data_IF_132397671791
#
_entry.id   IF_132397671791
#
_cell.length_a   1.000
_cell.length_b   1.000
_cell.length_c   1.000
_cell.angle_alpha   90.00
_cell.angle_beta   90.00
_cell.angle_gamma   90.00
#
_symmetry.space_group_name_H-M   'P 1'
#
loop_
_entity.id
_entity.type
_entity.pdbx_description
1 polymer ?
#
# COMPACT_ATOMS: atom_id res chain seq x y z
N UNK A 1 27.20 8.61 14.13
CA UNK A 1 26.76 8.37 14.27
C UNK A 1 26.10 7.37 13.94
N UNK A 2 25.70 8.03 13.81
CA UNK A 2 24.30 7.21 14.07
C UNK A 2 24.18 6.92 13.57
N UNK A 3 23.55 6.76 13.48
CA UNK A 3 22.98 6.51 13.03
C UNK A 3 22.57 5.62 12.92
N UNK A 4 22.88 6.34 12.71
CA UNK A 4 21.45 6.07 13.04
C UNK A 4 20.80 5.63 12.80
N UNK A 5 19.99 5.30 13.74
CA UNK A 5 19.16 4.00 14.25
C UNK A 5 17.42 4.90 13.68
N UNK A 6 17.49 4.75 12.14
CA UNK A 6 16.20 4.77 12.06
C UNK A 6 15.17 3.93 12.06
N UNK A 7 13.86 4.50 12.73
CA UNK A 7 12.87 3.33 12.55
C UNK A 7 12.69 2.83 11.21
N UNK A 8 11.93 1.43 11.09
CA UNK A 8 11.96 0.81 9.50
C UNK A 8 10.29 1.67 9.57
N UNK A 9 11.26 1.52 7.80
CA UNK A 9 9.60 2.20 7.29
C UNK A 9 8.95 1.06 6.21
N UNK A 10 7.45 1.17 6.14
CA UNK A 10 7.02 0.41 5.22
C UNK A 10 6.69 1.21 4.12
N UNK A 11 6.98 2.54 3.75
CA UNK A 11 6.25 3.28 2.51
C UNK A 11 7.04 4.44 3.07
N UNK A 12 6.68 5.33 1.27
CA UNK A 12 7.92 6.65 1.63
C UNK A 12 6.95 7.84 0.25
N UNK A 13 7.14 8.67 0.23
CA UNK A 13 6.20 9.56 -0.37
C UNK A 13 7.15 10.07 -0.83
N UNK A 14 7.07 10.87 -2.52
CA UNK A 14 7.87 11.43 -2.91
C UNK A 14 7.09 12.90 -3.89
N UNK A 15 7.04 14.03 -3.83
CA UNK A 15 6.30 15.07 -4.23
C UNK A 15 6.35 14.39 -5.93
N UNK A 16 5.02 14.90 -6.56
CA UNK A 16 5.25 14.62 -7.77
C UNK A 16 5.66 13.23 -8.15
N UNK A 17 5.24 11.49 -7.36
CA UNK A 17 5.51 10.83 -7.75
C UNK A 17 4.36 10.22 -9.33
N UNK A 18 4.93 9.34 -10.00
CA UNK A 18 4.46 8.93 -11.33
C UNK A 18 3.83 7.24 -11.08
N UNK A 19 4.74 6.83 -10.31
CA UNK A 19 4.66 5.52 -9.86
C UNK A 19 4.26 4.83 -8.26
N UNK A 20 3.63 4.05 -7.99
CA UNK A 20 3.60 3.10 -6.46
C UNK A 20 3.77 2.25 -6.84
N UNK A 21 4.89 1.92 -6.18
CA UNK A 21 6.00 0.70 -5.96
C UNK A 21 5.89 0.10 -4.91
N UNK A 22 4.82 -1.29 -5.51
CA UNK A 22 4.78 -2.40 -4.35
C UNK A 22 5.58 -3.68 -4.34
N UNK A 23 6.38 -3.98 -3.27
CA UNK A 23 7.55 -4.95 -3.13
C UNK A 23 6.84 -6.01 -1.89
N UNK A 24 6.73 -7.21 -2.39
CA UNK A 24 5.95 -8.19 -2.18
C UNK A 24 6.95 -8.91 -1.13
N UNK A 25 6.53 -10.12 -0.12
CA UNK A 25 7.67 -10.09 0.67
C UNK A 25 8.58 -11.36 -0.36
N UNK A 26 7.38 -12.18 -1.36
CA UNK A 26 8.48 -12.98 -2.39
C UNK A 26 9.64 -12.80 -2.88
N UNK A 27 9.61 -10.88 -3.11
CA UNK A 27 10.87 -10.48 -4.14
C UNK A 27 9.83 -10.01 -5.20
N UNK A 28 8.44 -10.44 -5.33
CA UNK A 28 7.58 -9.75 -6.43
C UNK A 28 7.57 -8.73 -6.68
N UNK A 29 7.56 -7.46 -7.82
CA UNK A 29 7.19 -6.14 -7.76
C UNK A 29 6.50 -5.82 -8.72
N UNK A 30 5.40 -4.88 -8.46
CA UNK A 30 4.67 -4.04 -8.46
C UNK A 30 5.04 -2.56 -9.29
N UNK A 31 4.73 -1.99 -10.28
CA UNK A 31 4.57 -0.77 -10.40
C UNK A 31 3.10 -0.03 -11.17
N UNK A 32 2.68 0.61 -10.26
CA UNK A 32 1.40 1.21 -10.93
C UNK A 32 1.12 2.04 -10.49
N UNK A 33 0.84 2.98 -11.61
CA UNK A 33 1.06 4.62 -12.24
C UNK A 33 -0.33 5.04 -11.32
N UNK A 34 0.32 6.05 -10.80
CA UNK A 34 -0.68 6.76 -10.28
C UNK A 34 -1.59 7.73 -10.46
N UNK A 35 -1.69 7.85 -12.31
CA UNK A 35 -2.49 8.37 -13.05
C UNK A 35 -3.88 6.84 -13.04
N UNK A 36 -3.38 5.72 -12.84
CA UNK A 36 -4.57 5.26 -13.35
C UNK A 36 -4.95 4.59 -11.99
N UNK A 37 -4.99 5.44 -10.33
CA UNK A 37 -5.64 5.45 -9.05
C UNK A 37 -7.01 5.94 -9.14
N UNK A 38 -7.91 5.13 -8.93
CA UNK A 38 -9.58 5.18 -9.16
C UNK A 38 -9.88 5.80 -7.69
N UNK A 39 -9.93 4.88 -6.88
CA UNK A 39 -10.30 5.38 -5.49
C UNK A 39 -9.56 4.53 -4.67
N UNK A 40 -9.77 4.81 -3.39
CA UNK A 40 -9.40 4.15 -2.17
C UNK A 40 -10.38 3.84 -0.76
N UNK A 41 -10.44 3.30 -0.36
CA UNK A 41 -11.64 3.17 0.80
C UNK A 41 -10.52 2.47 2.57
N UNK A 42 -10.48 3.45 3.13
CA UNK A 42 -10.36 2.85 4.12
C UNK A 42 -11.13 2.28 5.66
N UNK A 43 -11.34 1.14 5.90
CA UNK A 43 -11.92 0.72 7.19
C UNK A 43 -11.20 -0.20 8.17
N UNK A 44 -11.93 -0.49 9.08
CA UNK A 44 -11.24 -0.99 10.48
C UNK A 44 -11.99 -3.03 11.01
N UNK A 45 -11.34 -3.14 11.26
CA UNK A 45 -11.84 -4.84 11.14
C UNK A 45 -11.82 -4.82 13.00
N UNK A 46 -11.69 -3.95 13.90
CA UNK A 46 -11.32 -4.39 15.52
C UNK A 46 -9.85 -3.23 15.52
N UNK A 47 -8.71 -4.93 15.50
CA UNK A 47 -7.78 -4.33 15.64
C UNK A 47 -7.05 -3.45 14.65
N UNK A 48 -7.24 -3.76 13.22
CA UNK A 48 -5.92 -3.71 12.46
C UNK A 48 -7.37 -2.76 11.75
N UNK A 49 -6.51 -1.80 10.64
CA UNK A 49 -7.03 -1.25 9.57
C UNK A 49 -6.91 -2.16 8.26
N UNK A 50 -8.16 -1.63 7.48
CA UNK A 50 -7.91 -2.10 6.12
C UNK A 50 -7.62 -0.74 5.09
N UNK A 51 -7.03 -1.01 3.78
CA UNK A 51 -6.37 -0.27 3.57
C UNK A 51 -7.43 -0.70 2.08
N UNK A 52 -8.21 0.08 1.16
CA UNK A 52 -8.23 -0.70 0.10
C UNK A 52 -8.09 0.23 -1.22
N UNK A 53 -6.77 -0.15 -2.39
CA UNK A 53 -6.83 0.54 -3.42
C UNK A 53 -7.24 -0.05 -4.53
N UNK A 54 -7.74 1.12 -5.49
CA UNK A 54 -8.36 0.53 -6.61
C UNK A 54 -7.58 1.20 -7.70
N UNK A 55 -6.45 0.47 -8.61
CA UNK A 55 -6.36 1.36 -10.14
C UNK A 55 -6.87 0.42 -11.09
N UNK A 56 -6.96 1.02 -12.00
CA UNK A 56 -7.03 0.64 -13.64
C UNK A 56 -6.85 -0.75 -13.45
N UNK A 57 -5.98 -1.56 -13.24
CA UNK A 57 -5.29 -2.78 -13.60
C UNK A 57 -5.41 -3.77 -12.35
N UNK A 58 -5.28 -3.21 -11.10
CA UNK A 58 -5.03 -3.99 -9.99
C UNK A 58 -5.73 -3.03 -8.54
N UNK A 59 -5.91 -4.22 -7.95
CA UNK A 59 -6.62 -3.85 -6.61
C UNK A 59 -5.51 -4.12 -5.89
N UNK A 60 -5.49 -3.37 -4.57
CA UNK A 60 -4.07 -3.83 -3.71
C UNK A 60 -4.89 -3.46 -2.33
N UNK A 61 -5.32 -4.94 -1.12
CA UNK A 61 -5.60 -4.82 0.05
C UNK A 61 -4.71 -4.36 0.75
N UNK A 62 -4.26 -3.05 1.71
CA UNK A 62 -2.99 -3.50 2.59
C UNK A 62 -3.90 -3.47 4.30
N UNK A 63 -3.01 -3.95 4.80
CA UNK A 63 -4.02 -4.41 6.51
C UNK A 63 -3.04 -4.38 7.39
N UNK A 64 -3.29 -3.18 8.38
CA UNK A 64 -2.06 -3.19 9.33
C UNK A 64 -2.47 -2.32 10.64
N UNK A 65 -1.37 -1.27 11.29
CA UNK A 65 -1.52 -0.60 11.81
C UNK A 65 -1.38 0.91 11.54
N UNK A 66 -1.87 2.57 12.36
CA UNK A 66 -1.83 3.53 11.87
C UNK A 66 -1.67 3.90 10.10
N UNK A 67 -2.62 3.02 9.32
CA UNK A 67 -2.04 3.07 8.22
C UNK A 67 -2.68 4.96 7.36
N UNK A 68 -3.07 5.47 8.43
CA UNK A 68 -3.80 7.08 8.28
C UNK A 68 -3.05 7.81 7.16
N UNK A 69 -1.32 7.78 7.42
CA UNK A 69 -0.64 8.30 6.74
C UNK A 69 -0.61 7.52 5.32
N UNK A 70 0.05 6.77 5.06
CA UNK A 70 -0.66 6.31 4.00
C UNK A 70 -1.54 6.68 3.14
N UNK A 71 -3.34 6.19 3.64
CA UNK A 71 -3.96 7.14 3.05
C UNK A 71 -3.93 8.56 2.89
N UNK A 72 -2.84 9.23 3.47
CA UNK A 72 -3.31 10.56 3.08
C UNK A 72 -2.14 10.78 2.12
N UNK A 73 -0.98 10.32 2.01
CA UNK A 73 -0.19 9.90 0.90
C UNK A 73 -0.99 9.93 -0.26
N UNK A 74 -1.55 9.10 -0.46
CA UNK A 74 -2.27 8.05 -1.70
C UNK A 74 -3.53 9.70 -1.91
N UNK A 75 -4.20 10.28 -0.87
CA UNK A 75 -5.05 11.30 -1.29
C UNK A 75 -3.83 12.56 -2.06
N UNK A 76 -2.58 12.70 -1.69
CA UNK A 76 -2.21 13.21 -2.15
C UNK A 76 -1.22 13.33 -3.32
N UNK A 77 -1.64 11.74 -4.24
CA UNK A 77 -0.68 11.55 -5.04
C UNK A 77 0.92 11.56 -4.76
N UNK A 78 1.26 11.33 -3.67
CA UNK A 78 2.65 11.26 -3.24
C UNK A 78 3.00 9.92 -3.12
N UNK A 79 2.20 8.88 -2.73
CA UNK A 79 2.63 7.49 -2.24
C UNK A 79 3.26 6.91 -3.66
N UNK A 80 4.47 6.78 -2.85
CA UNK A 80 5.87 5.89 -4.12
C UNK A 80 6.01 4.56 -3.57
N UNK A 81 6.26 4.07 -2.33
CA UNK A 81 6.43 2.78 -2.30
C UNK A 81 5.58 2.14 -0.99
N UNK A 82 5.45 1.10 -0.94
CA UNK A 82 4.79 0.35 0.39
C UNK A 82 5.63 -0.91 0.01
N UNK A 83 5.87 -1.58 1.35
CA UNK A 83 6.16 -2.87 1.61
C UNK A 83 5.52 -3.70 3.19
N UNK A 84 5.32 -4.83 2.94
CA UNK A 84 5.19 -5.46 4.47
C UNK A 84 6.59 -5.08 5.43
N UNK A 85 5.73 -5.26 6.66
CA UNK A 85 6.90 -4.92 7.56
C UNK A 85 6.70 -6.10 8.11
N UNK A 86 7.67 -7.08 8.54
CA UNK A 86 8.00 -8.06 9.58
C UNK A 86 7.72 -7.91 11.30
N UNK A 87 6.91 -8.79 11.13
CA UNK A 87 6.33 -8.57 12.81
C UNK A 87 7.32 -8.58 14.13
N UNK A 88 8.67 -9.19 13.59
CA UNK A 88 9.60 -8.75 14.53
C UNK A 88 10.86 -7.24 14.49
N UNK A 89 9.82 -6.45 13.53
CA UNK A 89 10.06 -5.12 13.44
C UNK A 89 8.97 -4.34 14.12
N UNK A 90 7.91 -4.70 14.21
CA UNK A 90 6.87 -3.78 14.60
C UNK A 90 7.08 -2.81 15.84
N UNK A 91 7.60 -3.76 17.00
CA UNK A 91 8.04 -2.94 18.21
C UNK A 91 9.46 -1.61 18.05
N UNK A 92 9.99 -1.81 16.98
CA UNK A 92 10.99 -0.93 16.45
C UNK A 92 10.40 0.70 15.97
N UNK A 93 9.02 0.20 15.53
CA UNK A 93 8.10 1.41 15.04
C UNK A 93 8.06 2.72 15.55
N UNK A 94 8.33 3.82 15.53
CA UNK A 94 7.99 4.86 16.29
C UNK A 94 6.48 5.03 16.42
N UNK A 95 6.05 5.93 17.48
CA UNK A 95 4.69 5.86 17.55
C UNK A 95 3.98 6.99 16.31
N UNK A 96 2.77 6.51 16.02
CA UNK A 96 1.89 6.71 14.63
C UNK A 96 2.32 6.72 13.69
N UNK A 97 3.49 5.78 13.30
CA UNK A 97 4.11 5.63 12.44
C UNK A 97 3.34 3.81 11.92
N UNK A 98 3.41 4.22 10.30
CA UNK A 98 2.57 3.04 9.86
C UNK A 98 3.08 1.78 9.60
N UNK A 99 2.15 0.33 9.78
CA UNK A 99 2.73 -0.63 10.20
C UNK A 99 2.14 -1.76 8.91
N UNK A 100 2.37 -2.52 8.22
CA UNK A 100 1.86 -2.97 6.90
C UNK A 100 2.16 -4.21 7.64
N UNK A 101 1.07 -5.37 8.24
CA UNK A 101 1.20 -6.78 8.23
C UNK A 101 0.86 -7.56 7.05
N UNK A 102 0.10 -7.18 6.16
CA UNK A 102 0.04 -7.79 4.97
C UNK A 102 -0.56 -6.98 3.49
N UNK A 103 -0.08 -7.56 2.20
CA UNK A 103 -0.53 -6.65 1.18
C UNK A 103 -0.51 -7.75 0.18
N UNK A 104 -2.03 -7.46 -0.15
CA UNK A 104 -2.67 -8.77 -1.20
C UNK A 104 -2.69 -7.64 -2.60
N UNK A 105 -2.28 -8.30 -3.85
CA UNK A 105 -2.71 -7.50 -5.20
C UNK A 105 -3.15 -8.27 -5.80
N UNK A 106 -4.48 -7.73 -6.37
CA UNK A 106 -5.26 -8.45 -7.46
C UNK A 106 -5.33 -8.45 -8.33
N UNK A 107 -5.28 -8.74 -9.43
CA UNK A 107 -5.27 -8.64 -10.88
C UNK A 107 -7.03 -8.27 -11.36
N UNK A 108 -7.15 -7.34 -11.64
CA UNK A 108 -8.82 -6.92 -11.93
C UNK A 108 -8.89 -7.91 -13.43
N UNK A 109 -9.44 -8.52 -13.89
CA UNK A 109 -10.18 -9.18 -15.09
C UNK A 109 -11.21 -7.97 -15.67
N UNK A 110 -11.20 -7.95 -17.01
CA UNK A 110 -12.23 -6.90 -17.81
C UNK A 110 -13.15 -7.87 -18.02
N UNK A 111 -14.46 -6.92 -17.34
CA UNK A 111 -15.95 -7.73 -17.49
C UNK A 111 -15.88 -8.09 -18.46
N UNK A 112 -15.60 -7.42 -19.35
CA UNK A 112 -15.97 -7.30 -21.22
C UNK A 112 -15.99 -8.86 -21.56
N UNK A 113 -14.91 -9.40 -21.13
CA UNK A 113 -14.59 -10.83 -21.50
C UNK A 113 -15.97 -12.05 -21.51
N UNK A 114 -16.44 -11.38 -19.96
CA UNK A 114 -17.86 -12.69 -19.16
C UNK A 114 -19.21 -12.39 -19.91
N UNK A 115 -18.73 -11.06 -20.50
CA UNK A 115 -20.58 -10.55 -21.16
C UNK A 115 -20.07 -10.88 -22.71
N UNK A 116 -19.20 -11.34 -23.27
CA UNK A 116 -19.11 -11.98 -24.51
C UNK A 116 -19.85 -13.31 -25.06
N UNK A 117 -19.00 -13.87 -23.52
CA UNK A 117 -19.90 -15.28 -24.03
C UNK A 117 -21.24 -15.57 -23.73
N UNK A 118 -22.16 -14.46 -23.85
CA UNK A 118 -23.48 -14.72 -23.97
C UNK A 118 -24.19 -14.64 -24.89
#
# INVERSE_FOLDING_TARGET
MNMSAKSPECYTTEPQASCLRVEMPTGRIYLLPLDQFAFAEMDSDGKEQLLHMSFATHEIMVRGHSLRRIETALHRLELSFITTLPAKYHPLVADGQPRIREIVVTEIKPVSEQSQLN
#
